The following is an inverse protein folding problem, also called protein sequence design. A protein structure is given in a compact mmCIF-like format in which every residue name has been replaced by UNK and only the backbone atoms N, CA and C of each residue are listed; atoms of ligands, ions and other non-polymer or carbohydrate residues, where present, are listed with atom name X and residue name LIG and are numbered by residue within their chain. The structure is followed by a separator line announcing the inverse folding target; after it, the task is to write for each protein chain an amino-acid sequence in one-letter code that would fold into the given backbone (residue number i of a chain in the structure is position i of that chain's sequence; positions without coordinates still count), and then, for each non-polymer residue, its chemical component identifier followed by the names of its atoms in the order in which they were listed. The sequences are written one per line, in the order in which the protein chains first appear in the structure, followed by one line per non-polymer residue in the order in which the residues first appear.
data_IF_212464412527
#
_entry.id   IF_212464412527
#
_cell.length_a   1.000
_cell.length_b   1.000
_cell.length_c   1.000
_cell.angle_alpha   90.00
_cell.angle_beta   90.00
_cell.angle_gamma   90.00
#
_symmetry.space_group_name_H-M   'P 1'
#
loop_
_entity.id
_entity.type
_entity.pdbx_description
1 polymer ?
#
# COMPACT_ATOMS: atom_id res chain seq x y z
N UNK A 1 -0.04 11.29 16.85
CA UNK A 1 1.14 11.21 17.52
C UNK A 1 1.76 9.61 18.11
N UNK A 2 2.83 9.14 18.01
CA UNK A 2 2.84 8.16 18.23
C UNK A 2 3.16 7.49 20.22
N UNK A 3 2.31 6.74 20.55
CA UNK A 3 2.43 6.36 21.99
C UNK A 3 3.25 6.16 22.61
N UNK A 4 3.82 6.89 23.84
CA UNK A 4 4.80 6.96 24.40
C UNK A 4 5.05 6.02 25.83
N UNK A 5 3.87 5.25 26.27
CA UNK A 5 3.62 3.93 27.26
C UNK A 5 3.30 3.48 26.58
N UNK A 6 3.58 1.67 27.10
CA UNK A 6 2.48 0.66 27.26
C UNK A 6 1.20 0.92 26.94
N UNK A 7 0.64 1.75 28.13
CA UNK A 7 -0.51 1.60 28.47
C UNK A 7 -1.69 2.74 27.52
N UNK A 8 -0.95 3.16 26.60
CA UNK A 8 -1.77 3.92 25.46
C UNK A 8 -1.84 3.36 24.50
N UNK A 9 -0.84 2.22 23.82
CA UNK A 9 -0.54 1.27 22.79
C UNK A 9 -2.16 1.19 22.44
N UNK A 10 -2.77 0.59 22.97
CA UNK A 10 -4.45 0.35 23.06
C UNK A 10 -5.00 1.74 22.55
N UNK A 11 -5.18 2.44 22.99
CA UNK A 11 -5.99 4.02 22.62
C UNK A 11 -5.36 4.05 21.22
N UNK A 12 -4.17 4.23 21.06
CA UNK A 12 -3.59 4.94 19.92
C UNK A 12 -3.93 3.91 18.77
N UNK A 13 -3.90 2.27 18.92
CA UNK A 13 -4.36 1.75 17.60
C UNK A 13 -5.88 1.87 17.40
N UNK A 14 -6.48 2.17 18.57
CA UNK A 14 -8.27 2.44 18.13
C UNK A 14 -8.27 3.95 17.57
N UNK A 15 -7.78 4.52 17.99
CA UNK A 15 -7.75 5.69 16.89
C UNK A 15 -7.09 6.42 15.39
N UNK A 16 -5.89 4.94 15.32
CA UNK A 16 -5.55 5.13 14.32
C UNK A 16 -6.44 3.97 13.63
N UNK A 17 -6.91 3.45 13.84
CA UNK A 17 -8.18 2.50 13.33
C UNK A 17 -9.40 3.76 12.49
N UNK A 18 -10.08 4.13 13.31
CA UNK A 18 -11.11 5.32 13.22
C UNK A 18 -10.45 5.84 12.17
N UNK A 19 -9.12 6.50 12.70
CA UNK A 19 -8.83 7.51 11.23
C UNK A 19 -9.01 7.09 10.17
N UNK A 20 -8.06 6.13 9.63
CA UNK A 20 -7.89 5.10 8.77
C UNK A 20 -9.41 4.43 7.79
N UNK A 21 -9.90 4.52 8.88
CA UNK A 21 -11.73 3.97 8.37
C UNK A 21 -11.95 5.02 7.88
N UNK A 22 -11.83 6.09 8.52
CA UNK A 22 -12.73 7.49 7.87
C UNK A 22 -12.12 8.41 6.49
N UNK A 23 -10.29 8.12 6.33
CA UNK A 23 -10.06 8.63 5.22
C UNK A 23 -10.08 7.69 3.90
N UNK A 24 -9.58 6.40 4.46
CA UNK A 24 -10.30 5.89 3.45
C UNK A 24 -11.29 4.43 3.49
N UNK A 25 -12.36 5.62 3.67
CA UNK A 25 -14.18 5.14 3.78
C UNK A 25 -14.97 4.38 2.71
N UNK A 26 -14.25 4.79 1.60
CA UNK A 26 -14.30 3.60 0.26
C UNK A 26 -13.64 2.65 -0.06
N UNK A 27 -12.89 1.83 1.01
CA UNK A 27 -12.18 1.14 0.77
C UNK A 27 -12.85 -0.39 0.82
N UNK A 28 -13.51 -1.30 0.17
CA UNK A 28 -14.21 -2.44 0.17
C UNK A 28 -13.37 -3.40 0.61
N UNK A 29 -11.84 -3.32 0.85
CA UNK A 29 -11.27 -4.10 1.62
C UNK A 29 -10.31 -3.69 3.06
N UNK A 30 -10.82 -4.33 4.15
CA UNK A 30 -10.38 -3.62 5.21
C UNK A 30 -9.82 -4.48 6.08
N UNK A 31 -8.63 -5.14 5.89
CA UNK A 31 -7.96 -6.19 6.41
C UNK A 31 -8.32 -5.94 8.42
N UNK A 32 -7.95 -7.25 8.38
CA UNK A 32 -8.14 -7.03 9.82
C UNK A 32 -6.85 -6.34 11.05
N UNK A 33 -6.99 -5.64 11.64
CA UNK A 33 -5.74 -4.99 12.57
C UNK A 33 -4.71 -5.67 12.93
N UNK A 34 -5.01 -7.06 13.39
CA UNK A 34 -4.17 -8.09 13.86
C UNK A 34 -3.38 -8.64 12.97
N UNK A 35 -3.89 -8.42 11.54
CA UNK A 35 -2.82 -9.02 10.07
C UNK A 35 -2.17 -8.20 10.22
N UNK A 36 -2.47 -7.31 10.32
CA UNK A 36 -1.33 -5.99 9.89
C UNK A 36 -0.59 -5.64 11.25
N UNK A 37 -0.69 -5.53 12.31
CA UNK A 37 0.14 -5.40 13.47
C UNK A 37 0.94 -5.74 13.62
N UNK A 38 2.22 -6.16 13.91
CA UNK A 38 3.47 -7.49 14.15
C UNK A 38 3.17 -6.86 15.84
N UNK A 39 4.10 -8.00 17.00
CA UNK A 39 4.32 -7.95 18.22
C UNK A 39 4.93 -6.94 18.50
N UNK A 40 5.67 -6.30 17.36
CA UNK A 40 6.49 -4.76 17.96
C UNK A 40 6.01 -3.30 17.81
N UNK A 41 4.71 -3.47 17.35
CA UNK A 41 3.67 -2.37 17.30
C UNK A 41 4.21 -2.06 15.70
N UNK A 42 4.96 -2.56 14.68
CA UNK A 42 5.25 -2.22 13.36
C UNK A 42 3.76 -2.73 12.44
N UNK A 43 3.45 -1.73 11.54
CA UNK A 43 2.83 -1.86 10.52
C UNK A 43 3.27 -2.51 9.51
N UNK A 44 3.41 -4.07 9.46
CA UNK A 44 3.45 -5.18 8.14
C UNK A 44 2.52 -5.23 6.85
N UNK A 45 2.50 -4.80 5.76
CA UNK A 45 1.80 -5.27 4.60
C UNK A 45 2.53 -6.14 4.09
N UNK A 46 2.25 -8.14 3.80
CA UNK A 46 3.07 -8.87 3.39
C UNK A 46 2.67 -8.83 2.12
N UNK A 47 3.50 -8.30 1.00
CA UNK A 47 3.80 -8.15 -0.20
C UNK A 47 4.60 -9.48 -0.77
N UNK A 48 3.53 -9.93 -1.99
CA UNK A 48 4.34 -10.80 -2.79
C UNK A 48 4.53 -10.32 -3.97
N UNK A 49 5.90 -10.55 -4.60
CA UNK A 49 5.43 -10.31 -5.90
C UNK A 49 5.56 -11.50 -6.87
N UNK A 50 4.93 -11.56 -7.71
CA UNK A 50 4.50 -12.48 -8.96
C UNK A 50 5.82 -12.46 -9.28
N UNK A 51 6.02 -13.77 -9.98
CA UNK A 51 6.77 -14.10 -11.03
C UNK A 51 6.98 -13.85 -12.40
N UNK A 52 7.55 -13.25 -12.89
CA UNK A 52 7.37 -12.81 -14.63
C UNK A 52 6.85 -13.38 -15.15
N UNK A 53 6.89 -14.57 -15.26
CA UNK A 53 6.75 -16.00 -16.11
C UNK A 53 4.83 -16.17 -15.86
N UNK A 54 4.54 -15.67 -14.77
CA UNK A 54 3.03 -15.89 -14.00
C UNK A 54 1.75 -15.22 -14.54
N UNK A 55 2.89 -13.53 -15.32
CA UNK A 55 1.70 -12.16 -15.69
C UNK A 55 2.09 -11.69 -16.61
N UNK A 56 1.31 -11.66 -17.42
CA UNK A 56 1.45 -10.61 -19.12
C UNK A 56 1.09 -9.09 -18.34
N UNK A 57 1.62 -7.80 -18.98
CA UNK A 57 1.39 -6.44 -18.76
C UNK A 57 1.20 -6.04 -20.84
N UNK A 58 0.31 -5.40 -21.18
CA UNK A 58 0.41 -4.29 -22.59
C UNK A 58 -0.51 -3.42 -22.41
N UNK A 59 0.05 -2.84 -23.19
CA UNK A 59 -0.59 -1.47 -23.35
C UNK A 59 -1.54 -1.57 -24.23
N UNK A 60 -2.96 -1.11 -24.29
CA UNK A 60 -4.00 -0.83 -25.32
C UNK A 60 -3.74 0.30 -25.53
N UNK A 61 -3.61 0.58 -27.10
CA UNK A 61 -3.26 2.22 -27.18
C UNK A 61 -4.92 2.42 -27.88
N UNK A 62 -5.71 1.53 -28.10
CA UNK A 62 -7.20 1.76 -28.45
C UNK A 62 -7.99 2.45 -27.77
N UNK A 63 -7.68 1.81 -26.05
CA UNK A 63 -8.70 2.02 -25.22
C UNK A 63 -7.97 2.83 -24.30
N UNK A 64 -6.06 3.44 -24.40
CA UNK A 64 -5.60 3.72 -23.71
C UNK A 64 -5.74 3.13 -21.79
N UNK A 65 -5.60 2.04 -22.25
CA UNK A 65 -5.40 1.10 -20.68
C UNK A 65 -4.11 0.40 -20.59
N UNK A 66 -4.17 -0.09 -19.40
CA UNK A 66 -3.22 -1.44 -19.11
C UNK A 66 -3.84 -2.49 -19.11
N UNK A 67 -3.69 -3.69 -19.41
CA UNK A 67 -4.59 -5.19 -19.97
C UNK A 67 -3.14 -5.64 -19.21
N UNK A 68 -3.54 -6.56 -17.94
CA UNK A 68 -2.95 -7.54 -17.42
C UNK A 68 -4.05 -8.90 -17.08
N UNK A 69 -2.96 -9.57 -17.98
CA UNK A 69 -3.17 -11.05 -18.24
C UNK A 69 -1.97 -12.06 -16.65
N UNK A 70 -3.25 -12.90 -15.75
CA UNK A 70 -2.70 -13.71 -15.06
C UNK A 70 -2.98 -14.99 -14.97
N UNK A 71 -1.90 -15.71 -15.00
CA UNK A 71 -2.17 -17.13 -15.06
C UNK A 71 -1.79 -18.05 -13.92
N UNK A 72 -3.11 -18.53 -13.52
CA UNK A 72 -4.16 -19.02 -12.16
C UNK A 72 -4.06 -20.91 -12.66
N UNK A 73 -3.31 -21.50 -11.74
CA UNK A 73 -3.22 -22.97 -11.35
C UNK A 73 -4.53 -23.22 -11.68
N UNK A 74 -5.37 -23.90 -12.38
CA UNK A 74 -6.70 -24.43 -12.35
C UNK A 74 -7.13 -25.20 -10.82
N UNK A 75 -5.78 -25.77 -10.18
CA UNK A 75 -6.36 -26.49 -9.10
C UNK A 75 -6.65 -25.36 -7.75
N UNK A 76 -6.05 -24.04 -8.13
CA UNK A 76 -6.13 -23.18 -7.11
C UNK A 76 -7.89 -22.34 -6.78
N UNK A 77 -9.08 -22.99 -6.65
CA UNK A 77 -10.38 -23.07 -6.34
C UNK A 77 -10.66 -21.30 -5.51
N UNK A 78 -9.82 -21.16 -4.96
CA UNK A 78 -10.07 -20.10 -3.69
C UNK A 78 -9.59 -19.06 -4.50
N UNK A 79 -8.48 -18.92 -5.18
CA UNK A 79 -7.92 -17.72 -6.23
C UNK A 79 -9.00 -17.56 -7.03
N UNK A 80 -9.40 -18.37 -7.87
CA UNK A 80 -10.43 -18.16 -9.19
C UNK A 80 -11.95 -17.83 -8.02
N UNK A 81 -12.09 -18.00 -7.11
CA UNK A 81 -13.81 -17.73 -6.37
C UNK A 81 -13.20 -16.04 -5.73
N UNK A 82 -12.16 -15.89 -5.55
CA UNK A 82 -11.98 -14.21 -5.07
C UNK A 82 -11.38 -13.57 -6.40
N UNK A 83 -11.25 -13.40 -7.98
CA UNK A 83 -10.97 -13.16 -8.51
C UNK A 83 -12.45 -13.01 -9.67
N UNK A 84 -12.82 -14.34 -9.67
CA UNK A 84 -14.19 -14.00 -9.95
C UNK A 84 -15.37 -13.54 -9.56
N UNK A 85 -15.41 -12.83 -8.43
CA UNK A 85 -16.25 -12.42 -6.90
C UNK A 85 -15.95 -11.00 -6.85
N UNK A 86 -14.49 -10.36 -8.13
CA UNK A 86 -14.26 -9.26 -7.66
C UNK A 86 -13.70 -8.73 -6.12
N UNK A 87 -13.38 -9.42 -5.43
CA UNK A 87 -12.94 -9.78 -4.53
C UNK A 87 -10.92 -8.95 -4.36
N UNK A 88 -10.61 -9.60 -5.69
CA UNK A 88 -9.05 -9.02 -5.84
C UNK A 88 -9.45 -7.58 -6.52
N UNK A 89 -8.54 -6.61 -6.36
CA UNK A 89 -8.62 -5.38 -7.11
C UNK A 89 -7.60 -5.27 -7.27
N UNK A 90 -7.59 -4.61 -9.05
CA UNK A 90 -6.15 -3.75 -9.48
C UNK A 90 -5.97 -2.75 -8.52
N UNK A 91 -4.58 -2.43 -8.26
CA UNK A 91 -3.95 -0.93 -7.74
C UNK A 91 -3.53 -0.49 -8.86
N UNK A 92 -3.26 0.86 -9.28
CA UNK A 92 -2.07 0.91 -10.48
C UNK A 92 -0.96 1.66 -9.57
N UNK A 93 -0.01 1.09 -9.76
CA UNK A 93 0.82 1.78 -8.92
C UNK A 93 1.91 2.42 -9.39
N UNK A 94 2.33 3.19 -8.84
CA UNK A 94 3.14 4.44 -9.86
C UNK A 94 4.53 4.41 -9.43
N UNK A 95 5.45 3.78 -10.65
CA UNK A 95 6.75 4.06 -10.56
C UNK A 95 7.46 5.29 -10.25
N UNK A 96 7.45 5.76 -9.17
CA UNK A 96 8.19 6.80 -9.11
C UNK A 96 9.85 6.83 -9.47
N UNK A 97 10.26 7.40 -10.52
CA UNK A 97 12.24 6.95 -11.29
C UNK A 97 12.45 7.78 -10.20
N UNK A 98 12.69 9.52 -10.25
CA UNK A 98 13.06 10.03 -9.18
C UNK A 98 12.47 11.17 -8.32
N UNK A 99 12.84 11.09 -7.28
CA UNK A 99 12.11 12.24 -5.93
C UNK A 99 13.13 13.25 -5.46
N UNK A 100 12.31 14.11 -4.92
CA UNK A 100 13.49 14.99 -4.35
C UNK A 100 12.33 15.74 -3.27
N UNK A 101 13.24 16.22 -1.54
CA UNK A 101 12.56 16.52 -0.56
C UNK A 101 12.27 18.13 -1.28
N UNK A 102 11.06 18.70 -1.05
CA UNK A 102 10.72 20.18 -0.66
C UNK A 102 11.47 20.85 0.51
N UNK A 103 12.07 20.25 1.33
CA UNK A 103 13.22 20.64 2.35
C UNK A 103 14.70 20.85 2.36
N UNK A 104 14.97 20.04 1.92
CA UNK A 104 16.53 19.77 1.38
C UNK A 104 16.84 19.62 0.29
N UNK A 105 16.07 19.36 -0.70
CA UNK A 105 16.36 19.23 -2.06
C UNK A 105 17.27 18.22 -1.99
N UNK A 106 17.32 17.17 -1.69
CA UNK A 106 18.38 16.06 -2.07
C UNK A 106 17.59 15.00 -2.51
N UNK A 107 18.03 13.88 -2.85
CA UNK A 107 16.90 12.90 -3.16
C UNK A 107 15.86 12.42 -1.86
N UNK A 108 14.30 12.75 -2.22
CA UNK A 108 13.76 12.04 -1.10
C UNK A 108 14.19 10.68 -0.66
N UNK A 109 14.15 9.59 -1.35
CA UNK A 109 14.47 8.56 -0.18
C UNK A 109 15.86 8.63 0.49
N UNK A 110 16.91 9.72 0.74
CA UNK A 110 17.97 9.35 1.05
C UNK A 110 18.83 10.51 1.96
N UNK A 111 17.10 11.89 2.17
CA UNK A 111 17.29 12.62 3.23
C UNK A 111 16.74 12.14 4.39
N UNK A 112 17.59 13.14 5.47
CA UNK A 112 17.11 12.91 6.78
C UNK A 112 15.79 13.51 7.39
N UNK A 113 15.32 14.44 6.36
CA UNK A 113 14.09 15.06 6.61
C UNK A 113 12.89 14.15 6.63
N UNK A 114 12.30 14.33 7.44
CA UNK A 114 10.80 13.20 8.26
C UNK A 114 9.81 13.41 7.49
N UNK A 115 9.10 13.21 7.18
CA UNK A 115 7.74 13.86 6.49
C UNK A 115 6.41 13.63 7.68
N UNK A 116 6.63 12.68 8.42
CA UNK A 116 5.97 12.63 9.82
C UNK A 116 6.62 13.49 10.92
N UNK A 117 7.46 13.79 10.64
CA UNK A 117 8.31 14.76 11.90
C UNK A 117 8.37 16.52 11.76
N UNK A 118 8.80 16.22 10.32
CA UNK A 118 9.75 17.40 9.92
C UNK A 118 8.29 18.40 9.61
N UNK A 119 7.66 19.36 9.99
CA UNK A 119 6.85 20.27 9.21
C UNK A 119 7.01 20.73 7.09
N UNK A 120 6.45 20.55 6.70
CA UNK A 120 6.64 21.34 5.64
C UNK A 120 7.40 20.14 4.43
N UNK A 121 7.94 18.85 4.85
CA UNK A 121 8.58 17.50 3.85
C UNK A 121 7.47 17.35 3.22
N UNK A 122 7.84 17.33 2.07
CA UNK A 122 7.08 16.94 0.69
C UNK A 122 7.93 15.96 0.12
N UNK A 123 7.21 15.02 -0.77
CA UNK A 123 7.65 14.37 -1.86
C UNK A 123 8.16 15.25 -2.62
N UNK A 124 8.89 15.59 -3.54
CA UNK A 124 8.57 16.03 -5.54
C UNK A 124 8.82 15.23 -5.81
N UNK A 125 7.75 14.76 -6.75
CA UNK A 125 8.12 13.93 -8.40
C UNK A 125 8.36 14.78 -9.34
N UNK A 126 9.94 14.98 -9.46
CA UNK A 126 10.50 15.34 -11.01
C UNK A 126 10.84 14.41 -11.78
#
# INVERSE_FOLDING_TARGET
MLPNTVNEIGKWCENASILLSNIFSKSNDIPLLKNMIQRTGILLFERRFLDPKDYELRFDDSTKSIIAKLEIPKSNDTLYSIMTSGKLKFALVHLIKQTECSKCGKSYRYCGCIKYLDNKVVQKIT
#
